data_IF_356521191372
#
_entry.id   IF_356521191372
#
_cell.length_a   1.000
_cell.length_b   1.000
_cell.length_c   1.000
_cell.angle_alpha   90.00
_cell.angle_beta   90.00
_cell.angle_gamma   90.00
#
_symmetry.space_group_name_H-M   'P 1'
#
loop_
_entity.id
_entity.type
_entity.pdbx_description
1 polymer ?
#
# COMPACT_ATOMS: atom_id res chain seq x y z
N UNK A 1 4.93 -18.55 8.25
CA UNK A 1 3.75 -19.63 8.61
C UNK A 1 2.73 -18.46 7.86
N UNK A 2 2.42 -18.82 6.35
CA UNK A 2 1.61 -17.48 5.52
C UNK A 2 0.10 -17.82 5.98
N UNK A 3 -0.36 -19.00 6.14
CA UNK A 3 -1.76 -19.60 6.73
C UNK A 3 -1.87 -20.11 8.27
N UNK A 4 -2.70 -20.16 8.74
CA UNK A 4 -3.23 -21.44 9.86
C UNK A 4 -4.20 -20.84 10.61
N UNK A 5 -5.58 -21.34 10.55
CA UNK A 5 -6.59 -21.37 10.55
C UNK A 5 -7.66 -22.34 11.02
N UNK A 6 -8.48 -22.35 11.86
CA UNK A 6 -9.60 -23.03 12.00
C UNK A 6 -11.29 -22.59 11.65
N UNK A 7 -11.83 -23.73 10.49
CA UNK A 7 -12.96 -23.41 10.23
C UNK A 7 -14.37 -23.97 10.78
N UNK A 8 -15.24 -23.49 11.36
CA UNK A 8 -16.38 -24.14 11.94
C UNK A 8 -17.36 -23.40 11.97
N UNK A 9 -18.55 -24.10 11.51
CA UNK A 9 -19.90 -23.19 11.38
C UNK A 9 -20.29 -22.23 10.74
N UNK A 10 -19.29 -21.83 9.95
CA UNK A 10 -18.97 -20.59 9.33
C UNK A 10 -18.23 -19.86 9.66
N UNK A 11 -17.69 -19.67 10.94
CA UNK A 11 -16.98 -19.05 11.82
C UNK A 11 -15.02 -19.81 10.98
N UNK A 12 -14.33 -18.77 10.93
CA UNK A 12 -12.44 -19.08 10.86
C UNK A 12 -12.13 -17.82 12.26
N UNK A 13 -11.16 -18.80 12.44
CA UNK A 13 -10.63 -18.40 13.78
C UNK A 13 -8.58 -18.12 13.28
N UNK A 14 -8.18 -17.68 13.31
CA UNK A 14 -6.34 -17.88 13.04
C UNK A 14 -6.02 -16.64 11.89
N UNK A 15 -5.03 -17.05 11.51
CA UNK A 15 -4.16 -16.35 10.51
C UNK A 15 -4.86 -16.71 8.77
N UNK A 16 -5.80 -16.06 8.24
CA UNK A 16 -6.44 -16.18 7.00
C UNK A 16 -6.25 -14.92 6.30
N UNK A 17 -7.03 -15.14 4.90
CA UNK A 17 -7.02 -13.81 4.13
C UNK A 17 -8.35 -12.99 4.95
N UNK A 18 -7.53 -11.65 4.58
CA UNK A 18 -9.33 -10.57 5.08
C UNK A 18 -10.57 -10.79 4.50
N UNK A 19 -11.61 -10.84 5.15
CA UNK A 19 -13.37 -10.86 4.60
C UNK A 19 -13.05 -9.49 3.71
N UNK A 20 -11.99 -8.21 3.95
CA UNK A 20 -11.80 -7.40 2.75
C UNK A 20 -11.52 -7.80 1.53
N UNK A 21 -10.74 -9.22 1.49
CA UNK A 21 -9.87 -9.25 0.34
C UNK A 21 -10.64 -10.10 -0.61
N UNK A 22 -10.46 -9.64 -2.09
CA UNK A 22 -10.74 -10.82 -3.43
C UNK A 22 -10.48 -12.18 -3.21
N UNK A 23 -10.96 -12.89 -3.36
CA UNK A 23 -10.66 -14.27 -4.00
C UNK A 23 -9.17 -14.90 -4.29
N UNK A 24 -8.74 -13.63 -5.48
CA UNK A 24 -7.29 -13.37 -6.33
C UNK A 24 -6.57 -12.97 -6.10
N UNK A 25 -6.54 -12.05 -4.11
CA UNK A 25 -5.95 -11.24 -3.32
C UNK A 25 -5.34 -10.31 -4.43
N UNK A 26 -3.95 -10.01 -4.59
CA UNK A 26 -2.80 -9.64 -4.91
C UNK A 26 -2.72 -10.14 -6.35
N UNK A 27 -3.25 -11.05 -6.57
CA UNK A 27 -2.77 -11.79 -8.12
C UNK A 27 -4.05 -12.22 -8.76
N UNK A 28 -4.44 -11.22 -9.57
CA UNK A 28 -5.67 -11.18 -10.74
C UNK A 28 -5.56 -11.95 -12.06
N UNK A 29 -3.73 -11.83 -12.13
CA UNK A 29 -3.20 -12.71 -13.31
C UNK A 29 -1.72 -12.96 -13.43
N UNK A 30 -0.73 -12.14 -12.50
CA UNK A 30 0.58 -11.51 -12.16
C UNK A 30 1.05 -13.19 -11.66
N UNK A 31 2.30 -12.94 -11.56
CA UNK A 31 2.60 -14.14 -10.58
C UNK A 31 3.97 -13.47 -9.81
N UNK A 32 4.26 -12.09 -9.92
CA UNK A 32 5.09 -11.33 -9.17
C UNK A 32 4.28 -10.74 -7.91
N UNK A 33 5.04 -10.58 -7.40
CA UNK A 33 4.62 -10.00 -6.03
C UNK A 33 4.23 -8.34 -6.22
N UNK A 34 3.13 -7.58 -5.64
CA UNK A 34 2.79 -6.57 -5.47
C UNK A 34 1.89 -5.65 -6.56
N UNK A 35 1.07 -6.67 -7.24
CA UNK A 35 0.44 -5.92 -7.90
C UNK A 35 -0.44 -4.57 -7.19
N UNK A 36 -0.59 -3.55 -7.23
CA UNK A 36 -0.93 -2.43 -6.25
C UNK A 36 -2.53 -2.25 -6.71
N UNK A 37 -3.17 -1.08 -5.79
CA UNK A 37 -4.52 -1.15 -6.57
C UNK A 37 -5.44 -1.93 -5.53
N UNK A 38 -5.37 -2.43 -4.89
CA UNK A 38 -6.29 -3.39 -3.82
C UNK A 38 -5.26 -4.25 -2.62
N UNK A 39 -5.98 -4.75 -1.39
CA UNK A 39 -5.67 -5.24 -0.86
C UNK A 39 -4.90 -6.76 -1.37
N UNK A 40 -3.95 -6.80 -0.57
CA UNK A 40 -3.03 -7.66 -0.95
C UNK A 40 -3.06 -9.06 1.10
N UNK A 41 -3.68 -10.13 1.14
CA UNK A 41 -3.27 -10.44 2.20
C UNK A 41 -2.88 -12.10 1.86
N UNK A 42 -2.01 -12.31 1.32
CA UNK A 42 -1.30 -13.52 0.68
C UNK A 42 -0.64 -13.82 1.73
N UNK A 43 0.02 -13.47 2.75
CA UNK A 43 0.23 -13.78 3.90
C UNK A 43 -0.47 -13.72 4.62
N UNK A 44 -1.61 -13.81 4.94
CA UNK A 44 -2.57 -13.94 5.89
C UNK A 44 -2.87 -12.90 7.23
N UNK A 45 -4.30 -12.18 7.32
CA UNK A 45 -3.96 -11.33 9.07
C UNK A 45 -4.56 -12.39 9.98
N UNK A 46 -4.55 -12.20 10.76
CA UNK A 46 -4.56 -12.66 12.42
C UNK A 46 -6.15 -12.01 12.05
N UNK A 47 -7.25 -13.25 12.59
CA UNK A 47 -8.50 -12.65 12.27
C UNK A 47 -9.22 -13.54 13.32
N UNK A 48 -10.73 -12.77 12.86
CA UNK A 48 -12.20 -13.68 13.30
C UNK A 48 -12.79 -13.27 12.85
N UNK A 49 -13.55 -14.45 12.15
CA UNK A 49 -14.61 -13.78 10.84
C UNK A 49 -15.82 -14.67 10.46
N UNK A 50 -17.17 -14.57 10.65
CA UNK A 50 -18.37 -15.22 10.11
C UNK A 50 -18.78 -15.14 8.97
N UNK A 51 -18.98 -16.75 8.14
CA UNK A 51 -19.66 -15.91 6.98
C UNK A 51 -20.79 -16.82 6.79
N UNK A 52 -22.15 -16.25 6.44
CA UNK A 52 -23.26 -16.76 6.56
C UNK A 52 -23.46 -17.03 4.66
N UNK A 53 -23.71 -18.13 4.60
CA UNK A 53 -24.48 -18.62 3.00
C UNK A 53 -25.93 -18.56 2.64
N UNK A 54 -26.24 -17.85 1.63
CA UNK A 54 -27.90 -17.94 1.58
C UNK A 54 -28.63 -18.85 0.52
N UNK A 55 -27.27 -19.16 -0.08
CA UNK A 55 -27.39 -20.36 -1.38
C UNK A 55 -27.57 -19.51 -2.76
N UNK A 56 -27.60 -20.02 -3.65
CA UNK A 56 -27.50 -19.99 -5.08
C UNK A 56 -26.17 -18.75 -5.49
N UNK A 57 -25.01 -19.45 -4.75
CA UNK A 57 -23.66 -19.06 -4.51
C UNK A 57 -23.77 -17.30 -4.18
N UNK A 58 -24.93 -16.73 -2.81
CA UNK A 58 -24.70 -15.57 -2.02
C UNK A 58 -24.09 -16.08 -1.11
N UNK A 59 -23.41 -15.46 -0.38
CA UNK A 59 -22.67 -14.78 1.23
C UNK A 59 -22.32 -13.56 1.06
N UNK A 60 -22.66 -13.82 2.75
CA UNK A 60 -22.24 -12.80 3.53
C UNK A 60 -21.20 -12.92 4.36
N UNK A 61 -19.67 -11.70 4.71
CA UNK A 61 -18.92 -12.15 5.47
C UNK A 61 -18.52 -11.04 6.83
N UNK A 62 -18.27 -11.19 7.56
CA UNK A 62 -18.46 -9.86 8.51
C UNK A 62 -17.33 -10.44 9.51
N UNK A 63 -16.24 -9.55 9.67
CA UNK A 63 -15.12 -10.01 10.84
C UNK A 63 -13.87 -8.95 11.33
N UNK A 64 -13.07 -9.08 12.30
CA UNK A 64 -12.33 -8.42 12.95
C UNK A 64 -11.30 -8.88 12.51
N UNK A 65 -10.23 -8.43 11.63
CA UNK A 65 -8.52 -8.17 11.70
C UNK A 65 -7.58 -7.21 12.63
N UNK A 66 -6.54 -8.11 12.43
CA UNK A 66 -5.68 -7.21 13.63
C UNK A 66 -4.59 -6.64 12.30
N UNK A 67 -4.52 -5.37 12.64
CA UNK A 67 -4.20 -4.54 11.54
C UNK A 67 -2.24 -4.50 11.53
N UNK A 68 -2.26 -5.26 12.55
CA UNK A 68 -0.51 -4.84 13.28
C UNK A 68 -0.05 -5.23 11.87
N UNK A 69 -0.20 -5.82 11.85
CA UNK A 69 0.80 -6.90 11.06
C UNK A 69 1.13 -6.50 9.32
N UNK A 70 -0.24 -6.33 8.73
CA UNK A 70 -0.44 -5.99 7.05
C UNK A 70 -1.23 -5.15 6.92
N UNK A 71 -2.24 -4.83 7.19
CA UNK A 71 -3.46 -3.98 7.15
C UNK A 71 -3.25 -2.55 7.50
N UNK A 72 -2.19 -2.50 8.10
CA UNK A 72 -2.09 -1.00 7.79
C UNK A 72 -0.61 -0.25 7.61
N UNK A 73 -0.46 0.75 7.16
CA UNK A 73 0.88 1.89 6.74
C UNK A 73 1.55 3.10 7.89
N UNK A 74 2.34 3.60 7.82
CA UNK A 74 2.69 4.44 8.58
C UNK A 74 2.06 5.68 8.93
N UNK A 75 2.13 6.55 10.04
CA UNK A 75 1.64 7.38 10.41
C UNK A 75 2.67 8.36 11.02
N UNK A 76 2.83 9.57 9.66
CA UNK A 76 4.14 10.56 10.22
C UNK A 76 3.75 11.81 11.37
N UNK A 77 4.54 11.42 12.05
CA UNK A 77 4.63 12.75 12.73
C UNK A 77 6.06 14.23 12.16
N UNK A 78 5.12 15.02 12.04
CA UNK A 78 5.69 15.88 10.97
C UNK A 78 7.27 16.71 11.78
N UNK A 79 7.29 16.77 12.73
CA UNK A 79 8.33 17.20 13.24
C UNK A 79 9.89 17.53 12.67
N UNK A 80 9.87 18.54 12.47
CA UNK A 80 11.45 18.85 11.60
C UNK A 80 12.58 17.71 11.98
N UNK A 81 12.71 17.67 13.52
CA UNK A 81 13.59 16.65 14.33
C UNK A 81 13.79 15.35 13.98
N UNK A 82 12.23 14.91 13.52
CA UNK A 82 11.84 13.49 13.15
C UNK A 82 12.32 13.52 11.48
N UNK A 83 12.16 14.46 10.61
CA UNK A 83 11.81 14.51 9.08
C UNK A 83 12.66 14.24 9.01
N UNK A 84 13.86 14.79 9.29
CA UNK A 84 15.64 14.70 8.63
C UNK A 84 16.34 13.95 8.82
N UNK A 85 15.64 12.62 9.48
CA UNK A 85 16.52 11.25 8.77
C UNK A 85 15.39 10.55 7.46
N UNK A 86 14.25 10.58 7.39
CA UNK A 86 14.11 10.31 6.47
C UNK A 86 13.76 11.08 4.72
N UNK A 87 14.70 10.95 3.76
CA UNK A 87 14.06 10.56 2.60
C UNK A 87 12.30 10.43 2.62
N UNK A 88 11.54 11.24 2.90
CA UNK A 88 9.86 10.65 2.91
C UNK A 88 9.77 9.51 3.62
N UNK A 89 10.37 9.25 4.57
CA UNK A 89 10.02 8.13 5.56
C UNK A 89 10.41 8.33 6.87
N UNK A 90 8.97 9.42 7.02
CA UNK A 90 9.03 9.65 8.76
C UNK A 90 9.12 8.62 9.57
N UNK A 91 9.85 9.08 11.02
CA UNK A 91 9.25 7.57 12.05
C UNK A 91 7.51 7.23 12.48
N UNK A 92 7.50 5.83 11.91
CA UNK A 92 5.93 5.63 12.09
C UNK A 92 5.58 6.12 13.67
N UNK A 93 4.70 6.76 13.67
CA UNK A 93 4.10 7.40 14.80
C UNK A 93 2.53 6.68 15.18
N UNK A 94 2.52 5.31 14.83
CA UNK A 94 1.32 4.52 15.59
C UNK A 94 1.82 4.30 17.04
N UNK A 95 0.84 4.48 17.46
CA UNK A 95 0.42 4.42 19.50
C UNK A 95 0.13 3.06 19.69
N UNK A 96 -0.17 2.22 18.98
CA UNK A 96 -0.55 0.80 18.79
C UNK A 96 -1.73 0.77 18.94
N UNK A 97 -2.35 -0.37 18.75
CA UNK A 97 -4.20 -0.26 18.17
C UNK A 97 -4.83 -0.84 19.33
N UNK A 98 -5.70 0.35 19.49
CA UNK A 98 -7.18 -0.05 20.34
C UNK A 98 -8.03 -0.63 19.72
N UNK A 99 -8.09 -0.95 18.53
CA UNK A 99 -9.32 -1.48 18.51
C UNK A 99 -8.95 -2.85 16.86
N UNK A 100 -9.41 -3.62 16.34
CA UNK A 100 -9.55 -4.16 15.35
C UNK A 100 -10.08 -3.54 13.75
N UNK A 101 -9.49 -4.27 12.65
CA UNK A 101 -10.04 -3.28 11.83
C UNK A 101 -11.58 -4.08 11.75
N UNK A 102 -12.54 -3.40 11.24
CA UNK A 102 -13.93 -4.02 10.80
C UNK A 102 -14.15 -4.39 9.53
N UNK A 103 -14.18 -5.18 9.11
CA UNK A 103 -14.31 -5.95 7.96
C UNK A 103 -15.19 -7.08 7.68
N UNK A 104 -16.18 -6.34 6.13
CA UNK A 104 -16.85 -7.11 5.52
C UNK A 104 -17.05 -7.05 4.30
N UNK A 105 -17.85 -7.87 3.55
CA UNK A 105 -18.03 -8.56 2.29
C UNK A 105 -19.58 -8.93 2.19
N UNK A 106 -19.83 -8.61 0.99
CA UNK A 106 -21.57 -9.62 -0.26
C UNK A 106 -20.30 -10.08 -1.50
N UNK A 107 -20.97 -11.52 -1.47
CA UNK A 107 -20.11 -11.96 -2.44
C UNK A 107 -20.85 -12.63 -3.41
N UNK A 108 -21.47 -12.96 -4.67
CA UNK A 108 -22.16 -13.51 -5.52
C UNK A 108 -20.93 -14.12 -6.21
N UNK A 109 -21.03 -15.93 -5.87
CA UNK A 109 -20.17 -15.96 -6.63
C UNK A 109 -21.14 -17.51 -7.92
N UNK A 110 -20.84 -17.79 -8.96
CA UNK A 110 -21.53 -18.46 -9.92
C UNK A 110 -20.90 -18.90 -11.02
N UNK A 111 -21.69 -19.91 -12.01
CA UNK A 111 -21.02 -20.32 -13.13
C UNK A 111 -20.51 -19.35 -13.99
N UNK A 112 -21.30 -18.09 -14.00
CA UNK A 112 -20.67 -17.03 -15.41
C UNK A 112 -20.04 -16.21 -14.65
N UNK A 113 -19.85 -15.65 -13.11
CA UNK A 113 -18.24 -15.73 -12.35
C UNK A 113 -18.68 -14.91 -10.88
N UNK A 114 -18.29 -13.79 -10.82
CA UNK A 114 -17.63 -13.64 -9.41
C UNK A 114 -18.04 -11.90 -9.09
N UNK A 115 -18.76 -11.65 -8.17
CA UNK A 115 -19.26 -10.07 -8.07
C UNK A 115 -19.01 -10.39 -6.39
N UNK A 116 -18.27 -9.44 -6.16
CA UNK A 116 -17.41 -8.66 -4.59
C UNK A 116 -17.69 -6.89 -4.52
N UNK A 117 -18.32 -6.85 -3.28
CA UNK A 117 -18.65 -5.84 -2.95
C UNK A 117 -17.93 -5.76 -1.14
N UNK A 118 -17.10 -4.91 -0.84
CA UNK A 118 -15.77 -5.27 0.48
C UNK A 118 -16.13 -3.77 1.22
N UNK A 119 -16.35 -3.70 2.21
CA UNK A 119 -15.71 -2.35 3.50
C UNK A 119 -15.25 -2.76 4.24
N UNK A 120 -14.22 -2.05 4.77
CA UNK A 120 -13.43 -1.98 6.20
C UNK A 120 -13.40 -0.52 6.83
N UNK A 121 -13.35 -0.61 7.80
CA UNK A 121 -13.22 0.34 9.35
C UNK A 121 -11.97 0.06 10.23
N UNK A 122 -11.46 1.29 9.99
CA UNK A 122 -9.53 1.33 10.56
C UNK A 122 -9.41 2.41 11.45
N UNK A 123 -9.05 2.22 12.29
CA UNK A 123 -8.61 3.11 13.38
C UNK A 123 -7.29 3.54 13.21
N UNK A 124 -6.90 4.77 13.20
CA UNK A 124 -5.69 5.58 12.79
C UNK A 124 -5.23 6.28 14.28
N UNK A 125 -4.37 5.80 15.16
CA UNK A 125 -4.02 6.17 16.35
C UNK A 125 -2.59 6.10 16.42
N UNK A 126 -2.37 7.83 16.84
CA UNK A 126 -1.29 7.99 16.75
C UNK A 126 -0.69 8.50 18.41
N UNK A 127 1.17 8.47 18.45
CA UNK A 127 1.98 9.63 19.18
C UNK A 127 2.69 10.55 18.86
N UNK A 128 2.93 11.39 19.65
CA UNK A 128 3.60 12.30 19.63
C UNK A 128 5.42 11.82 19.38
N UNK A 129 5.41 10.70 20.13
CA UNK A 129 7.10 10.00 19.57
C UNK A 129 8.18 11.13 20.53
N UNK A 130 7.83 12.15 21.32
CA UNK A 130 8.82 12.52 22.08
C UNK A 130 8.47 12.40 23.46
N UNK A 131 9.86 12.00 24.19
CA UNK A 131 10.08 12.02 25.56
C UNK A 131 10.44 13.15 26.04
N UNK A 132 9.40 14.31 26.11
CA UNK A 132 9.61 15.51 27.14
C UNK A 132 8.91 15.41 28.33
N UNK A 133 10.18 15.06 29.33
CA UNK A 133 10.06 15.29 30.56
C UNK A 133 10.48 16.57 30.72
N UNK A 134 9.50 17.45 31.74
CA UNK A 134 9.26 18.82 31.71
C UNK A 134 10.91 19.44 31.83
N UNK A 135 11.49 20.36 31.47
CA UNK A 135 13.30 20.50 31.75
C UNK A 135 13.94 19.93 31.33
N UNK A 136 14.10 18.25 30.38
CA UNK A 136 14.52 17.54 29.51
C UNK A 136 14.09 18.51 28.02
N UNK A 137 15.91 18.18 26.69
CA UNK A 137 15.38 18.10 25.68
C UNK A 137 14.44 17.06 25.07
N UNK A 138 13.48 17.29 24.30
CA UNK A 138 12.93 15.92 23.41
C UNK A 138 14.09 15.16 23.11
N UNK A 139 14.03 13.66 23.28
CA UNK A 139 14.98 12.55 23.15
C UNK A 139 14.26 11.96 21.97
N UNK A 140 14.32 12.12 20.60
CA UNK A 140 14.21 11.66 19.70
C UNK A 140 14.14 10.42 19.50
N UNK A 141 12.83 9.61 19.54
CA UNK A 141 12.58 8.14 19.58
C UNK A 141 13.32 7.68 18.60
N UNK A 142 14.76 6.87 18.05
CA UNK A 142 15.08 6.28 17.22
C UNK A 142 13.89 5.57 16.16
N UNK A 143 14.48 5.70 14.95
CA UNK A 143 13.48 4.60 13.93
C UNK A 143 13.76 2.95 14.48
N UNK A 144 12.38 2.33 14.42
CA UNK A 144 12.76 0.78 15.73
C UNK A 144 11.84 1.11 16.75
N UNK A 145 11.36 1.74 17.62
CA UNK A 145 10.85 1.51 18.98
C UNK A 145 9.17 1.67 18.55
N UNK A 146 8.77 0.67 18.13
CA UNK A 146 7.36 0.68 18.44
C UNK A 146 6.67 1.62 19.77
N UNK A 147 6.25 2.58 18.87
CA UNK A 147 5.63 3.37 20.33
C UNK A 147 5.44 3.61 21.51
N UNK A 148 6.43 2.73 22.15
CA UNK A 148 6.66 2.48 23.72
C UNK A 148 6.39 3.79 24.31
N UNK A 149 6.83 4.62 24.06
CA UNK A 149 7.32 5.93 24.65
C UNK A 149 6.08 7.20 24.58
N UNK A 150 5.10 6.93 23.92
CA UNK A 150 4.18 8.35 23.50
C UNK A 150 2.78 8.47 24.30
N UNK A 151 2.65 7.47 25.41
CA UNK A 151 1.56 8.33 26.15
C UNK A 151 1.90 9.08 27.57
N UNK A 152 3.26 9.54 27.88
CA UNK A 152 3.49 10.73 28.84
C UNK A 152 3.87 11.92 27.87
N UNK A 153 4.10 11.54 26.58
CA UNK A 153 3.99 13.20 25.71
C UNK A 153 2.88 13.50 25.03
N UNK A 154 1.97 12.59 25.23
CA UNK A 154 0.67 13.12 24.59
C UNK A 154 0.61 12.58 23.36
N UNK A 155 -0.60 12.45 22.63
CA UNK A 155 -0.88 11.86 21.42
C UNK A 155 -2.16 13.02 20.94
N UNK A 156 -2.27 12.83 19.53
CA UNK A 156 -3.77 13.50 18.43
C UNK A 156 -4.90 12.81 19.02
N UNK A 157 -6.11 13.05 18.79
CA UNK A 157 -6.96 12.53 18.74
C UNK A 157 -7.27 11.45 17.91
N UNK A 158 -7.53 9.95 17.99
CA UNK A 158 -7.73 8.97 16.96
C UNK A 158 -8.88 9.20 16.30
N UNK A 159 -8.34 8.94 14.52
CA UNK A 159 -9.88 8.95 13.86
C UNK A 159 -9.67 7.70 13.23
N UNK A 160 -10.92 7.35 12.63
CA UNK A 160 -11.16 6.04 12.11
C UNK A 160 -11.43 6.67 10.27
N UNK A 161 -10.61 5.86 9.95
CA UNK A 161 -10.88 5.66 8.70
C UNK A 161 -11.04 4.08 8.11
N UNK A 162 -11.24 4.12 6.53
CA UNK A 162 -11.78 2.63 6.24
C UNK A 162 -11.46 2.70 4.54
N UNK A 163 -12.27 1.78 3.98
CA UNK A 163 -11.86 1.45 2.92
C UNK A 163 -13.19 0.90 2.19
N UNK A 164 -13.71 0.86 0.86
CA UNK A 164 -14.51 0.22 0.10
C UNK A 164 -13.76 -0.31 -0.90
N UNK A 165 -14.44 -1.67 -1.63
CA UNK A 165 -13.86 -2.25 -2.59
C UNK A 165 -15.07 -2.56 -3.86
N UNK A 166 -15.23 -2.90 -4.86
CA UNK A 166 -16.08 -3.80 -5.46
C UNK A 166 -15.00 -4.47 -6.65
N UNK A 167 -15.38 -5.98 -6.39
CA UNK A 167 -14.69 -6.46 -7.58
C UNK A 167 -15.69 -7.41 -8.70
N UNK A 168 -15.07 -8.05 -9.61
CA UNK A 168 -15.82 -8.73 -10.74
C UNK A 168 -14.71 -9.64 -11.67
N UNK A 169 -15.40 -11.02 -11.34
CA UNK A 169 -14.64 -12.00 -12.30
C UNK A 169 -15.69 -12.57 -13.40
N UNK A 170 -15.37 -12.31 -14.85
CA UNK A 170 -16.23 -12.99 -15.30
C UNK A 170 -15.45 -14.42 -16.24
N UNK A 171 -15.97 -15.24 -15.85
CA UNK A 171 -15.78 -17.07 -16.17
C UNK A 171 -15.96 -17.48 -17.80
N UNK A 172 -15.43 -18.27 -18.38
CA UNK A 172 -16.00 -18.82 -19.46
C UNK A 172 -16.18 -17.85 -20.41
N UNK A 173 -15.34 -17.42 -20.68
CA UNK A 173 -15.48 -16.07 -22.01
C UNK A 173 -14.82 -16.47 -23.25
N UNK A 174 -15.34 -16.23 -24.58
CA UNK A 174 -15.93 -16.77 -25.60
C UNK A 174 -14.17 -16.94 -26.37
N UNK A 175 -13.19 -16.22 -25.74
CA UNK A 175 -12.06 -16.74 -26.16
C UNK A 175 -10.99 -18.04 -26.41
N UNK A 176 -12.15 -18.82 -25.36
CA UNK A 176 -11.38 -20.05 -25.41
C UNK A 176 -11.76 -20.66 -23.71
N UNK A 177 -11.40 -22.05 -23.91
CA UNK A 177 -11.94 -22.45 -22.78
C UNK A 177 -11.03 -22.39 -20.88
N UNK A 178 -12.08 -21.86 -19.97
CA UNK A 178 -11.18 -20.86 -18.64
C UNK A 178 -10.81 -20.42 -18.96
N UNK A 179 -10.69 -19.21 -19.64
CA UNK A 179 -10.54 -18.24 -20.27
C UNK A 179 -11.38 -17.14 -18.86
N UNK A 180 -10.71 -15.79 -18.49
CA UNK A 180 -11.52 -14.85 -17.36
C UNK A 180 -10.94 -13.73 -17.28
N UNK A 181 -12.02 -12.72 -16.94
CA UNK A 181 -11.43 -11.50 -16.76
C UNK A 181 -11.24 -11.46 -15.00
N UNK A 182 -10.47 -10.60 -14.49
CA UNK A 182 -10.40 -10.48 -13.11
C UNK A 182 -10.42 -8.77 -13.10
N UNK A 183 -11.31 -8.27 -12.28
CA UNK A 183 -11.08 -6.40 -12.20
C UNK A 183 -11.54 -6.49 -10.64
N UNK A 184 -10.88 -5.58 -9.96
CA UNK A 184 -11.09 -4.81 -8.72
C UNK A 184 -10.65 -3.23 -8.69
N UNK A 185 -11.79 -2.50 -7.62
CA UNK A 185 -11.38 -0.99 -7.60
C UNK A 185 -11.77 -1.12 -6.06
N UNK A 186 -10.57 -0.18 -5.69
CA UNK A 186 -10.86 0.21 -3.61
C UNK A 186 -10.66 1.90 -3.83
N UNK A 187 -11.03 2.29 -2.70
CA UNK A 187 -10.86 3.83 -2.32
C UNK A 187 -10.56 3.44 -0.81
N UNK A 188 -9.56 4.50 -0.40
CA UNK A 188 -9.44 4.07 0.74
C UNK A 188 -9.04 5.59 1.33
N UNK A 189 -9.28 5.90 2.85
CA UNK A 189 -9.44 6.98 3.51
C UNK A 189 -8.87 6.61 4.79
N UNK A 190 -7.35 6.93 5.12
CA UNK A 190 -6.29 6.29 6.78
C UNK A 190 -6.50 4.98 6.46
N UNK A 191 -6.69 4.58 5.52
CA UNK A 191 -6.19 2.49 5.41
C UNK A 191 -5.71 2.93 3.74
N UNK A 192 -4.72 3.47 3.87
CA UNK A 192 -3.78 3.04 2.57
C UNK A 192 -3.71 1.79 2.17
N UNK A 193 -3.12 1.17 2.97
CA UNK A 193 -2.83 -0.55 2.96
C UNK A 193 -3.92 -0.85 1.94
N UNK A 194 -5.24 -0.54 2.51
CA UNK A 194 -6.32 -1.76 1.59
C UNK A 194 -5.98 -1.33 0.03
N UNK A 195 -5.38 -0.50 -0.50
CA UNK A 195 -5.04 0.26 -1.92
C UNK A 195 -3.57 -0.21 -2.64
N UNK A 196 -2.94 0.39 -1.38
CA UNK A 196 -1.32 -0.17 -2.08
C UNK A 196 -0.75 -0.84 -0.94
N UNK A 197 -1.00 -1.81 -1.32
CA UNK A 197 -0.71 -3.28 -0.63
C UNK A 197 0.78 -4.04 -0.97
N UNK A 198 1.59 -3.74 -0.43
CA UNK A 198 3.18 -4.36 -0.46
C UNK A 198 3.35 -4.97 0.93
N UNK A 199 4.57 -5.56 0.53
CA UNK A 199 5.07 -6.74 1.97
C UNK A 199 5.57 -5.61 3.19
N UNK A 200 6.09 -4.32 2.81
CA UNK A 200 6.29 -3.77 3.91
C UNK A 200 5.03 -3.10 4.80
N UNK A 201 5.41 -2.46 5.83
CA UNK A 201 4.46 -1.60 6.38
C UNK A 201 3.95 -0.07 6.21
N UNK A 202 5.50 0.69 5.28
CA UNK A 202 5.26 1.70 4.46
C UNK A 202 5.88 1.35 3.53
N UNK A 203 4.84 1.33 2.46
CA UNK A 203 5.43 1.23 0.69
C UNK A 203 5.93 2.90 0.44
N UNK A 204 6.85 3.00 0.54
CA UNK A 204 7.87 4.18 -0.09
C UNK A 204 8.35 3.78 -0.93
N UNK A 205 8.55 4.81 -2.30
CA UNK A 205 8.79 4.22 -3.66
C UNK A 205 9.89 5.34 -3.78
N UNK A 206 11.18 5.41 -3.93
CA UNK A 206 12.27 6.05 -4.17
C UNK A 206 13.05 5.57 -5.37
N UNK A 207 12.72 5.52 -6.63
CA UNK A 207 13.43 5.56 -7.94
C UNK A 207 14.38 6.41 -8.35
N UNK A 208 15.50 6.22 -8.80
CA UNK A 208 16.70 7.04 -9.43
C UNK A 208 16.62 6.32 -10.89
N UNK A 209 16.64 8.02 -11.58
CA UNK A 209 17.30 7.87 -13.07
C UNK A 209 18.51 8.71 -13.85
N UNK A 210 18.92 9.01 -14.93
CA UNK A 210 19.35 10.07 -15.62
C UNK A 210 18.93 11.36 -15.15
N UNK A 211 19.63 12.29 -15.51
CA UNK A 211 18.95 13.79 -15.85
C UNK A 211 19.73 14.99 -16.67
N UNK A 212 18.95 15.35 -17.38
CA UNK A 212 20.12 17.27 -18.27
C UNK A 212 20.18 18.03 -17.84
N UNK A 213 19.77 17.88 -16.21
CA UNK A 213 19.59 19.52 -15.63
C UNK A 213 21.15 19.59 -15.03
N UNK A 214 21.21 20.58 -15.44
CA UNK A 214 22.89 21.38 -15.13
C UNK A 214 23.58 20.92 -13.61
N UNK A 215 24.20 20.49 -12.87
CA UNK A 215 24.20 20.73 -11.60
C UNK A 215 23.65 19.34 -10.48
N UNK A 216 22.85 18.72 -11.09
CA UNK A 216 22.38 17.60 -10.76
C UNK A 216 23.12 16.28 -10.96
N UNK A 217 23.13 15.41 -9.62
CA UNK A 217 23.55 14.45 -9.73
C UNK A 217 22.82 12.84 -10.43
N UNK A 218 21.50 13.08 -10.15
CA UNK A 218 20.71 12.04 -10.74
C UNK A 218 18.95 12.87 -10.54
N UNK A 219 18.04 12.01 -11.49
CA UNK A 219 16.66 12.36 -10.81
C UNK A 219 16.72 11.33 -9.86
N UNK A 220 15.32 11.69 -9.64
CA UNK A 220 14.61 10.85 -8.21
C UNK A 220 13.31 11.11 -8.52
N UNK A 221 12.42 9.75 -8.74
CA UNK A 221 11.22 9.43 -8.63
C UNK A 221 10.83 9.47 -7.46
N UNK A 222 9.93 10.33 -6.52
CA UNK A 222 9.35 9.84 -4.88
C UNK A 222 8.19 9.89 -4.44
N UNK A 223 7.41 8.51 -3.99
CA UNK A 223 6.21 8.89 -3.75
C UNK A 223 6.29 7.98 -2.25
N UNK A 224 5.43 8.61 -0.96
CA UNK A 224 5.43 8.01 -0.07
C UNK A 224 3.79 7.98 0.45
N UNK A 225 3.58 6.65 1.00
CA UNK A 225 2.37 5.87 1.55
C UNK A 225 2.09 6.16 3.00
N UNK A 226 1.40 6.38 3.22
CA UNK A 226 0.81 6.71 4.79
C UNK A 226 -0.91 6.94 5.61
N UNK A 227 -1.42 6.31 6.53
CA UNK A 227 -2.38 6.39 6.80
C UNK A 227 -2.90 7.50 7.01
N UNK A 228 -1.78 8.55 8.09
CA UNK A 228 -2.48 9.78 8.10
C UNK A 228 -0.92 10.20 8.50
N UNK A 229 -0.84 12.11 8.40
CA UNK A 229 0.25 12.54 8.96
C UNK A 229 -0.60 13.67 9.73
N UNK A 230 0.44 14.22 10.36
CA UNK A 230 0.28 15.30 11.73
C UNK A 230 1.20 16.18 12.02
N UNK A 231 1.34 17.32 12.42
CA UNK A 231 2.26 18.47 12.73
C UNK A 231 1.64 18.87 14.38
N UNK A 232 2.14 18.34 15.48
CA UNK A 232 2.08 19.38 16.93
C UNK A 232 1.53 20.44 16.87
N UNK A 233 1.01 20.98 17.78
CA UNK A 233 0.86 22.76 17.65
C UNK A 233 1.70 23.41 17.92
N UNK A 234 2.35 22.76 18.80
CA UNK A 234 3.82 23.32 19.76
C UNK A 234 5.10 23.39 18.38
N UNK A 235 4.57 22.64 17.63
CA UNK A 235 5.55 22.58 15.78
C UNK A 235 5.11 23.30 15.26
N UNK A 236 3.83 24.51 15.33
CA UNK A 236 3.29 24.92 14.54
C UNK A 236 1.97 24.43 13.27
N UNK A 237 1.57 23.33 13.93
CA UNK A 237 0.86 22.42 13.42
C UNK A 237 -0.79 22.69 13.92
N UNK A 238 -1.87 22.32 13.46
CA UNK A 238 -3.21 21.85 14.24
C UNK A 238 -3.15 20.99 15.65
N UNK A 239 -2.18 20.11 15.71
CA UNK A 239 -2.38 18.43 16.41
C UNK A 239 -3.44 17.63 16.14
N UNK A 240 -4.06 17.64 14.41
CA UNK A 240 -4.75 16.64 14.02
C UNK A 240 -4.37 16.00 13.17
N UNK A 241 -4.91 14.51 13.20
CA UNK A 241 -4.65 13.44 12.15
C UNK A 241 -5.38 14.11 10.73
N UNK A 242 -4.55 14.10 9.98
CA UNK A 242 -4.55 14.19 8.63
C UNK A 242 -4.68 13.25 7.72
N UNK A 243 -5.66 12.17 7.21
CA UNK A 243 -6.24 10.84 6.68
C UNK A 243 -5.56 11.35 5.61
N UNK A 244 -5.03 10.10 4.77
CA UNK A 244 -4.15 10.00 3.57
C UNK A 244 -5.82 9.08 2.84
N UNK A 245 -5.85 9.90 1.39
CA UNK A 245 -6.45 9.25 0.44
C UNK A 245 -5.86 7.96 -0.61
N UNK A 246 -6.18 6.99 -0.63
CA UNK A 246 -6.06 6.64 -1.92
C UNK A 246 -6.66 5.60 -2.33
N UNK A 247 -6.68 5.56 -3.98
CA UNK A 247 -7.94 5.11 -4.37
C UNK A 247 -6.65 4.29 -6.00
N UNK A 248 -7.26 2.67 -6.20
CA UNK A 248 -6.58 1.77 -6.98
C UNK A 248 -7.86 0.67 -7.61
N UNK A 249 -7.10 0.63 -9.05
CA UNK A 249 -8.10 -0.58 -10.31
C UNK A 249 -6.85 -1.00 -10.58
N UNK A 250 -6.87 -2.72 -10.30
CA UNK A 250 -6.28 -3.35 -10.90
C UNK A 250 -6.95 -4.27 -11.68
N UNK A 251 -6.13 -5.07 -12.55
CA UNK A 251 -7.45 -6.57 -13.13
C UNK A 251 -6.48 -7.77 -13.96
N UNK A 252 -6.80 -8.28 -14.78
CA UNK A 252 -6.16 -8.93 -15.65
C UNK A 252 -7.26 -9.34 -16.64
N UNK A 253 -7.24 -10.27 -17.48
CA UNK A 253 -7.45 -11.11 -18.83
C UNK A 253 -6.51 -12.30 -19.05
N UNK A 254 -6.94 -13.40 -18.46
CA UNK A 254 -6.51 -14.69 -18.39
C UNK A 254 -6.56 -15.62 -19.42
N UNK A 255 -6.26 -16.41 -20.66
CA UNK A 255 -6.26 -16.65 -21.49
C UNK A 255 -5.40 -18.40 -21.20
N UNK A 256 -5.94 -19.63 -21.63
CA UNK A 256 -5.41 -20.70 -21.64
C UNK A 256 -5.40 -21.21 -22.80
N UNK A 257 -3.85 -21.23 -23.73
CA UNK A 257 -4.09 -21.43 -24.75
C UNK A 257 -4.48 -23.41 -25.34
N UNK A 258 -4.00 -23.62 -24.60
CA UNK A 258 -4.04 -25.80 -24.21
C UNK A 258 -4.05 -25.87 -22.70
N UNK A 259 -4.22 -27.05 -22.64
CA UNK A 259 -3.63 -27.66 -21.07
C UNK A 259 -2.56 -27.44 -20.56
N UNK A 260 -1.93 -26.92 -21.37
CA UNK A 260 -0.25 -26.87 -20.86
C UNK A 260 0.83 -25.69 -20.54
N UNK A 261 -0.02 -25.09 -21.42
CA UNK A 261 0.12 -23.16 -21.78
C UNK A 261 -1.02 -22.18 -21.39
N UNK A 262 -0.67 -21.12 -20.67
CA UNK A 262 -1.49 -20.12 -20.46
C UNK A 262 -0.86 -19.03 -20.69
N UNK A 263 -1.01 -17.59 -20.46
CA UNK A 263 -1.07 -16.44 -20.65
C UNK A 263 -1.99 -15.50 -20.09
N UNK A 264 -1.32 -14.30 -19.34
CA UNK A 264 -2.40 -13.39 -18.53
C UNK A 264 -1.67 -12.07 -19.33
N UNK A 265 -2.34 -11.18 -19.60
CA UNK A 265 -1.93 -9.48 -19.72
C UNK A 265 -2.90 -8.87 -18.20
N UNK A 266 -2.57 -8.24 -17.43
CA UNK A 266 -2.88 -7.96 -16.17
C UNK A 266 -2.09 -6.34 -16.18
N UNK A 267 -2.68 -5.41 -15.54
CA UNK A 267 -2.46 -3.92 -15.24
C UNK A 267 -3.16 -3.40 -13.78
N UNK A 268 -2.18 -2.61 -13.43
CA UNK A 268 -2.98 -1.60 -12.62
C UNK A 268 -2.67 -0.12 -11.96
N UNK A 269 -3.63 0.51 -11.81
CA UNK A 269 -3.61 1.79 -11.24
C UNK A 269 -3.42 2.29 -9.65
N UNK A 270 -2.91 3.25 -9.58
CA UNK A 270 -2.73 3.45 -8.19
C UNK A 270 -2.62 5.17 -7.75
N UNK A 271 -3.34 6.04 -7.14
CA UNK A 271 -3.29 7.35 -6.62
C UNK A 271 -3.09 7.28 -5.19
N UNK A 272 -2.28 8.11 -4.70
CA UNK A 272 -2.05 8.50 -3.11
C UNK A 272 -2.39 10.15 -3.52
N UNK A 273 -3.00 10.50 -2.12
CA UNK A 273 -3.82 12.24 -2.73
C UNK A 273 -3.43 12.62 -1.21
N UNK A 274 -2.92 13.37 -0.49
CA UNK A 274 -2.87 14.07 0.98
C UNK A 274 -3.93 15.64 0.78
N UNK A 275 -4.37 15.96 1.47
CA UNK A 275 -5.51 17.03 1.93
C UNK A 275 -4.38 18.03 2.13
N UNK A 276 -4.78 19.17 1.45
CA UNK A 276 -4.31 20.68 1.59
C UNK A 276 -3.54 21.08 2.60
N UNK A 277 -3.82 20.64 4.10
CA UNK A 277 -3.24 21.10 5.53
C UNK A 277 -2.17 19.54 5.79
N UNK A 278 -2.48 18.92 5.22
CA UNK A 278 -1.35 17.46 5.15
C UNK A 278 -0.30 18.31 4.53
N UNK A 279 -0.60 18.66 3.03
CA UNK A 279 0.54 19.08 1.64
C UNK A 279 1.33 20.35 2.52
N UNK A 280 0.49 21.19 3.17
CA UNK A 280 1.28 22.36 3.81
C UNK A 280 1.92 22.12 4.76
N UNK A 281 1.83 21.23 5.79
CA UNK A 281 2.84 20.48 6.61
C UNK A 281 4.03 19.55 6.11
N UNK A 282 3.89 19.30 5.33
CA UNK A 282 4.71 18.19 4.32
C UNK A 282 6.03 19.12 3.91
N UNK A 283 5.31 20.03 2.95
CA UNK A 283 6.07 21.04 2.51
C UNK A 283 6.78 22.17 3.11
N UNK A 284 6.28 22.38 3.77
CA UNK A 284 6.79 23.65 4.87
C UNK A 284 8.40 22.61 5.47
N UNK A 285 8.18 21.49 5.63
CA UNK A 285 9.58 20.39 6.18
C UNK A 285 10.27 20.53 4.60
N UNK A 286 10.10 20.55 3.38
CA UNK A 286 11.13 20.58 2.32
C UNK A 286 11.24 21.90 1.92
N UNK A 287 10.89 23.07 2.29
CA UNK A 287 11.50 23.88 2.02
C UNK A 287 11.90 25.08 3.23
N UNK A 288 12.82 24.17 4.10
CA UNK A 288 13.70 24.72 5.03
C UNK A 288 14.78 25.31 4.56
N UNK A 289 15.04 26.26 4.63
CA UNK A 289 16.65 27.04 4.38
C UNK A 289 17.97 26.21 3.99
N UNK A 290 17.87 25.18 4.95
CA UNK A 290 18.95 23.92 4.48
C UNK A 290 18.72 22.78 3.34
N UNK A 291 17.69 23.08 2.64
CA UNK A 291 17.62 22.23 1.45
C UNK A 291 17.14 23.25 0.44
N UNK A 292 18.67 23.52 -0.02
CA UNK A 292 18.73 24.61 -1.56
C UNK A 292 18.37 24.35 -2.79
N UNK A 293 16.72 24.66 -2.90
CA UNK A 293 16.20 23.98 -4.42
C UNK A 293 16.04 24.99 -5.63
N UNK A 294 15.53 24.56 -6.71
CA UNK A 294 15.58 25.68 -7.83
C UNK A 294 14.48 26.68 -7.63
N UNK A 295 14.54 27.39 -8.33
CA UNK A 295 13.49 28.38 -8.39
C UNK A 295 12.49 27.66 -9.52
N UNK A 296 12.08 27.09 -10.38
CA UNK A 296 11.33 25.88 -10.53
C UNK A 296 10.70 25.03 -9.45
N UNK A 297 11.28 24.74 -8.11
CA UNK A 297 10.64 23.91 -7.79
C UNK A 297 9.14 24.39 -7.17
N UNK A 298 8.60 22.87 -7.51
CA UNK A 298 7.12 22.68 -6.74
C UNK A 298 6.95 21.64 -6.18
N UNK A 299 6.46 21.80 -4.87
CA UNK A 299 6.15 20.65 -3.40
C UNK A 299 4.63 20.16 -3.36
N UNK A 300 4.83 19.19 -4.31
CA UNK A 300 3.53 18.53 -3.89
C UNK A 300 4.14 16.84 -3.78
N UNK A 301 3.49 16.50 -2.58
CA UNK A 301 3.45 15.35 -2.07
C UNK A 301 2.77 13.71 -2.41
N UNK A 302 1.74 14.04 -3.67
CA UNK A 302 0.52 13.31 -4.11
C UNK A 302 1.57 12.37 -5.19
N UNK A 303 1.36 11.56 -5.67
CA UNK A 303 1.79 10.45 -6.75
C UNK A 303 0.74 9.89 -6.86
N UNK A 304 1.09 9.14 -8.27
CA UNK A 304 0.47 7.55 -9.01
C UNK A 304 1.42 6.65 -9.10
N UNK A 305 0.44 5.38 -9.02
CA UNK A 305 1.68 4.74 -9.91
C UNK A 305 0.82 3.71 -10.57
N UNK A 306 1.51 3.46 -11.81
CA UNK A 306 1.06 2.39 -13.26
C UNK A 306 1.97 1.27 -12.82
N UNK A 307 1.15 -0.04 -13.57
CA UNK A 307 1.86 -1.04 -13.86
C UNK A 307 1.28 -1.60 -15.12
N UNK A 308 2.06 -2.48 -15.91
CA UNK A 308 1.09 -3.24 -17.07
C UNK A 308 2.45 -4.45 -16.93
N UNK A 309 1.96 -5.68 -17.23
CA UNK A 309 2.61 -6.70 -17.43
C UNK A 309 2.09 -7.87 -18.36
N UNK A 310 2.42 -8.52 -18.76
CA UNK A 310 2.51 -10.18 -19.58
C UNK A 310 3.18 -11.49 -18.64
N UNK A 311 1.89 -12.18 -18.29
CA UNK A 311 3.24 -13.55 -18.06
C UNK A 311 2.96 -14.60 -18.93
N UNK A 312 3.60 -15.85 -19.09
CA UNK A 312 3.22 -16.93 -19.49
C UNK A 312 3.97 -18.01 -18.66
N UNK A 313 2.84 -18.84 -18.55
CA UNK A 313 3.12 -19.98 -17.84
C UNK A 313 3.03 -21.42 -18.87
N UNK A 314 3.55 -22.46 -18.21
CA UNK A 314 4.35 -23.98 -18.82
C UNK A 314 3.83 -25.08 -17.84
N UNK A 315 2.63 -25.79 -17.79
CA UNK A 315 2.67 -26.81 -16.85
C UNK A 315 2.85 -28.09 -17.36
N UNK A 316 4.09 -28.28 -17.70
CA UNK A 316 4.25 -29.64 -18.14
C UNK A 316 3.41 -31.34 -17.96
N UNK A 317 3.71 -30.75 -16.84
CA UNK A 317 3.00 -31.97 -15.62
C UNK A 317 2.25 -31.36 -14.45
N UNK A 318 1.07 -32.35 -13.81
CA UNK A 318 0.63 -31.66 -12.45
C UNK A 318 1.36 -31.54 -11.65
N UNK A 319 1.20 -29.90 -10.88
CA UNK A 319 1.78 -29.95 -9.97
C UNK A 319 2.96 -28.82 -9.97
N UNK A 320 3.31 -28.92 -11.36
CA UNK A 320 5.09 -27.97 -11.66
C UNK A 320 4.79 -27.38 -12.94
N UNK A 321 5.18 -26.08 -12.74
CA UNK A 321 4.49 -25.07 -13.22
C UNK A 321 5.89 -24.01 -13.36
N UNK A 322 6.16 -23.46 -14.98
CA UNK A 322 7.04 -22.68 -14.83
C UNK A 322 6.26 -21.23 -15.66
N UNK A 323 6.61 -20.55 -15.33
CA UNK A 323 6.71 -19.35 -15.34
C UNK A 323 7.69 -17.82 -15.56
N UNK A 324 7.31 -16.90 -16.82
CA UNK A 324 8.25 -15.88 -17.53
C UNK A 324 7.38 -14.94 -17.28
N UNK A 325 7.69 -13.96 -16.61
CA UNK A 325 6.96 -12.48 -16.36
C UNK A 325 7.80 -11.30 -16.90
N UNK A 326 7.52 -9.80 -17.19
CA UNK A 326 7.56 -9.05 -17.87
C UNK A 326 6.58 -8.24 -16.88
N UNK A 327 7.21 -6.98 -16.60
CA UNK A 327 6.23 -5.75 -16.30
C UNK A 327 7.04 -4.46 -16.07
N UNK A 328 6.22 -3.48 -16.79
CA UNK A 328 6.80 -2.17 -16.44
C UNK A 328 6.21 -1.54 -15.24
N UNK A 329 6.30 -0.62 -14.31
CA UNK A 329 6.61 0.24 -13.42
C UNK A 329 6.59 1.06 -14.08
N UNK A 330 5.88 2.11 -13.59
CA UNK A 330 5.87 3.75 -13.84
C UNK A 330 5.10 4.58 -12.30
N UNK A 331 6.53 5.11 -11.96
CA UNK A 331 5.92 5.95 -11.02
C UNK A 331 6.07 7.76 -11.43
N UNK A 332 4.92 8.39 -11.53
CA UNK A 332 4.06 9.51 -11.60
C UNK A 332 4.62 10.33 -10.27
N UNK A 333 5.09 10.98 -10.06
CA UNK A 333 5.57 11.55 -8.65
C UNK A 333 4.99 13.57 -9.48
N UNK A 334 4.89 14.02 -8.12
CA UNK A 334 4.26 15.37 -8.95
C UNK A 334 4.96 16.74 -8.22
N UNK A 335 6.09 16.34 -7.82
CA UNK A 335 7.30 17.56 -7.32
C UNK A 335 8.17 17.84 -8.67
N UNK A 336 8.29 19.04 -8.72
CA UNK A 336 9.02 19.47 -9.59
C UNK A 336 10.35 20.33 -9.07
N UNK A 337 11.23 20.49 -10.34
CA UNK A 337 12.36 21.11 -10.19
C UNK A 337 13.91 20.08 -9.86
N UNK A 338 14.11 20.84 -8.74
CA UNK A 338 15.15 20.17 -7.94
C UNK A 338 15.50 20.60 -6.51
N UNK A 339 16.17 19.73 -5.73
CA UNK A 339 16.66 20.26 -3.91
C UNK A 339 17.66 19.22 -3.93
N UNK A 340 18.56 20.02 -2.68
CA UNK A 340 19.70 19.13 -2.24
C UNK A 340 18.84 18.03 -0.98
N UNK A 341 18.83 16.68 -1.51
CA UNK A 341 18.71 15.64 -0.68
C UNK A 341 20.08 14.56 -0.48
N UNK A 342 19.75 14.26 0.93
CA UNK A 342 20.39 12.89 1.38
C UNK A 342 20.14 11.62 1.38
N UNK A 343 19.71 11.15 0.45
CA UNK A 343 18.78 10.20 0.01
C UNK A 343 19.57 8.84 1.13
N UNK A 344 19.07 7.92 1.61
CA UNK A 344 19.38 6.56 2.16
C UNK A 344 20.16 6.03 1.58
N UNK A 345 21.21 5.27 1.87
CA UNK A 345 22.07 4.46 1.29
C UNK A 345 22.92 5.14 0.85
N UNK A 346 23.58 4.54 -0.45
CA UNK A 346 25.21 4.21 -0.69
C UNK A 346 25.03 6.38 -2.07
N UNK A 347 23.95 6.67 -1.86
CA UNK A 347 24.08 7.95 -2.69
C UNK A 347 24.13 9.33 -2.06
N UNK A 348 25.06 9.83 -2.31
CA UNK A 348 25.53 11.17 -2.08
C UNK A 348 24.42 12.62 -1.80
N UNK A 349 24.88 13.06 -0.87
CA UNK A 349 24.45 14.28 -0.31
C UNK A 349 24.04 15.39 -1.31
N UNK A 350 23.62 15.68 -2.43
CA UNK A 350 23.82 15.89 -3.58
C UNK A 350 22.40 16.66 -3.82
N UNK A 351 22.61 17.76 -5.18
CA UNK A 351 21.14 18.64 -5.87
C UNK A 351 20.71 16.90 -6.51
N UNK A 352 19.47 16.49 -6.89
CA UNK A 352 18.19 15.39 -7.23
C UNK A 352 17.15 16.74 -8.12
N UNK A 353 16.92 16.39 -9.14
CA UNK A 353 15.98 16.43 -10.15
C UNK A 353 14.55 15.59 -9.86
N UNK A 354 13.58 16.11 -9.45
CA UNK A 354 12.26 15.36 -9.09
C UNK A 354 11.70 15.19 -11.25
N UNK A 355 11.67 13.67 -10.96
CA UNK A 355 10.96 13.30 -12.36
C UNK A 355 10.30 12.20 -12.33
N UNK A 356 9.55 11.74 -12.84
CA UNK A 356 8.93 10.51 -13.01
C UNK A 356 9.75 9.39 -13.51
N UNK A 357 9.57 8.37 -13.33
CA UNK A 357 10.39 7.20 -13.63
C UNK A 357 9.87 5.98 -13.80
N UNK A 358 10.59 5.03 -14.54
CA UNK A 358 10.11 3.83 -15.07
C UNK A 358 10.94 3.10 -14.24
N UNK A 359 10.71 1.73 -14.90
CA UNK A 359 11.28 0.48 -14.44
C UNK A 359 10.34 -0.68 -15.23
N UNK A 360 11.12 -1.38 -15.92
CA UNK A 360 11.08 -2.84 -16.18
C UNK A 360 11.58 -4.00 -15.00
N UNK A 361 10.71 -4.72 -14.83
CA UNK A 361 11.23 -6.19 -14.05
C UNK A 361 10.95 -7.20 -15.23
N UNK A 362 11.97 -8.44 -14.78
CA UNK A 362 11.87 -9.57 -15.35
C UNK A 362 11.94 -10.37 -13.82
N UNK A 363 10.78 -11.65 -14.63
CA UNK A 363 10.33 -12.34 -13.54
C UNK A 363 10.53 -13.67 -13.86
N UNK A 364 11.20 -14.80 -13.46
CA UNK A 364 11.43 -16.31 -13.84
C UNK A 364 10.62 -16.95 -12.25
N UNK A 365 10.03 -17.94 -12.69
CA UNK A 365 9.65 -18.92 -11.50
C UNK A 365 9.68 -19.85 -11.85
N UNK A 366 9.99 -20.92 -11.16
CA UNK A 366 9.85 -22.41 -11.13
C UNK A 366 8.82 -22.58 -9.78
N UNK A 367 7.82 -23.81 -9.98
CA UNK A 367 6.93 -23.75 -8.35
C UNK A 367 6.10 -25.58 -8.74
N UNK A 368 6.72 -26.15 -7.68
CA UNK A 368 6.49 -27.21 -7.27
C UNK A 368 5.23 -27.25 -6.15
N UNK A 369 4.25 -28.22 -6.53
CA UNK A 369 3.06 -27.91 -5.68
C UNK A 369 3.38 -29.45 -5.26
N UNK A 370 2.80 -30.07 -3.82
CA UNK A 370 3.42 -31.69 -3.49
C UNK A 370 2.21 -32.15 -2.74
#
# INVERSE_FOLDING_TARGET
MEYLFIQFAGFTFGKSASAYATPWQGFPGNISSNLLGGQNTDTGTNNIQYTAQFGNGVSATIGLDDPTVWDRTNVYNLIPSLALNATLGGNNAYAGTHAPDVVGNIRVDQAWGLFQISAAAHEVNASYNSLGLSGLPAVAVTSGSPGGASEPSGHPDSRWGGAVMAALQIKNLPTGAGDDIKVDASYAKGATKMVIATSGTSPSFAMFGGTSVAGAYQSIGFGATTDAVYLPVANGGDGSLHLTEAFGIRGAFNHNWNPYWSSSLYGSYSAVRYDGTAKAFICANYTTPSKAVSADYICNPDFNVSQLGLVTRWTPVKNLAFSAEVQWFHLDQMFQGTALLGPSGPKPTTRYEFKDQDTIQLQVRVQRNF
#
